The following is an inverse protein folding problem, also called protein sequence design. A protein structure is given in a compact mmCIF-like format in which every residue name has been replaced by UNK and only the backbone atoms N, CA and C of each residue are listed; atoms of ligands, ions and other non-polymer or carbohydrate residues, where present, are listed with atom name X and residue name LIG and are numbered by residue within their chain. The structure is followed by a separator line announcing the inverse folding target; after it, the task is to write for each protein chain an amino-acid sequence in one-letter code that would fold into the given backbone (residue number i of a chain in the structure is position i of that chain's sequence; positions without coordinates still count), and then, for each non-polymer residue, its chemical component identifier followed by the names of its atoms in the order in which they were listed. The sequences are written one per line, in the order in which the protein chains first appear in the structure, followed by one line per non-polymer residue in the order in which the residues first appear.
data_IF_020397113736
#
_entry.id   IF_020397113736
#
_cell.length_a   1.000
_cell.length_b   1.000
_cell.length_c   1.000
_cell.angle_alpha   90.00
_cell.angle_beta   90.00
_cell.angle_gamma   90.00
#
_symmetry.space_group_name_H-M   'P 1'
#
loop_
_entity.id
_entity.type
_entity.pdbx_description
1 polymer ?
#
# COMPACT_ATOMS: atom_id res chain seq x y z
N UNK A 1 -31.67 6.56 -20.02
CA UNK A 1 -31.04 7.36 -19.67
C UNK A 1 -30.54 7.59 -17.63
N UNK A 2 -31.06 6.79 -17.66
CA UNK A 2 -31.28 6.53 -15.73
C UNK A 2 -29.93 5.48 -15.20
N UNK A 3 -29.35 5.43 -15.78
CA UNK A 3 -28.09 4.06 -14.86
C UNK A 3 -26.86 5.27 -14.84
N UNK A 4 -26.65 6.07 -15.37
CA UNK A 4 -25.50 6.89 -14.88
C UNK A 4 -25.40 7.44 -13.37
N UNK A 5 -26.53 7.39 -12.40
CA UNK A 5 -26.47 8.36 -11.63
C UNK A 5 -25.73 6.44 -10.67
N UNK A 6 -25.90 5.26 -11.04
CA UNK A 6 -25.50 4.29 -10.55
C UNK A 6 -24.31 3.82 -11.15
N UNK A 7 -23.68 4.17 -12.17
CA UNK A 7 -22.57 3.98 -12.37
C UNK A 7 -21.39 4.22 -11.20
N UNK A 8 -21.29 5.27 -11.13
CA UNK A 8 -19.89 5.18 -9.82
C UNK A 8 -20.28 4.26 -8.16
N UNK A 9 -21.70 4.00 -8.05
CA UNK A 9 -22.05 3.11 -7.24
C UNK A 9 -21.35 1.78 -7.68
N UNK A 10 -21.58 1.16 -8.84
CA UNK A 10 -21.68 0.13 -9.30
C UNK A 10 -20.09 -0.55 -9.49
N UNK A 11 -18.84 0.68 -9.91
CA UNK A 11 -17.75 0.46 -9.83
C UNK A 11 -17.19 0.52 -8.29
N UNK A 12 -17.62 1.36 -7.60
CA UNK A 12 -17.60 1.16 -6.35
C UNK A 12 -17.55 0.22 -5.40
N UNK A 13 -18.58 -0.52 -6.13
CA UNK A 13 -19.30 -2.44 -5.48
C UNK A 13 -18.51 -2.83 -5.81
N UNK A 14 -18.35 -3.11 -6.94
CA UNK A 14 -16.96 -4.05 -7.81
C UNK A 14 -15.76 -3.97 -7.07
N UNK A 15 -14.96 -2.97 -7.01
CA UNK A 15 -13.81 -2.36 -6.74
C UNK A 15 -13.74 -3.23 -4.87
N UNK A 16 -14.67 -3.00 -4.14
CA UNK A 16 -14.72 -2.69 -2.78
C UNK A 16 -15.38 -4.51 -1.98
N UNK A 17 -15.48 -5.63 -2.95
CA UNK A 17 -15.75 -6.66 -2.43
C UNK A 17 -17.38 -6.59 -1.97
N UNK A 18 -18.10 -5.53 -1.24
CA UNK A 18 -18.59 -4.95 -0.24
C UNK A 18 -20.37 -5.35 -1.09
N UNK A 19 -21.01 -5.48 0.41
CA UNK A 19 -22.48 -5.63 0.16
C UNK A 19 -22.81 -5.19 -1.14
N UNK A 20 -24.07 -5.43 -2.00
CA UNK A 20 -24.65 -4.33 -2.86
C UNK A 20 -25.81 -3.93 -2.25
N UNK A 21 -25.88 -2.83 -2.28
CA UNK A 21 -27.10 -2.11 -1.42
C UNK A 21 -28.38 -2.57 -2.42
N UNK A 22 -29.88 -2.62 -1.48
CA UNK A 22 -31.00 -3.19 -1.75
C UNK A 22 -31.46 -2.31 -3.12
N UNK A 23 -31.24 -1.33 -3.29
CA UNK A 23 -31.91 -0.61 -4.47
C UNK A 23 -30.73 -0.71 -5.86
N UNK A 24 -29.48 -1.01 -5.31
CA UNK A 24 -28.64 -1.62 -6.62
C UNK A 24 -28.68 -2.95 -6.91
N UNK A 25 -28.82 -3.80 -6.30
CA UNK A 25 -29.05 -5.11 -6.37
C UNK A 25 -30.91 -5.14 -7.27
N UNK A 26 -31.55 -4.08 -6.70
CA UNK A 26 -32.65 -4.18 -7.62
C UNK A 26 -32.62 -3.54 -9.79
N UNK A 27 -31.86 -2.68 -9.22
CA UNK A 27 -30.91 -2.33 -10.28
C UNK A 27 -30.34 -3.42 -11.58
N UNK A 28 -29.67 -3.98 -11.04
CA UNK A 28 -28.89 -4.85 -11.47
C UNK A 28 -29.91 -5.91 -11.83
N UNK A 29 -31.26 -6.43 -11.32
CA UNK A 29 -31.75 -7.62 -11.64
C UNK A 29 -33.04 -7.04 -12.84
N UNK A 30 -33.25 -5.35 -13.21
CA UNK A 30 -34.15 -5.08 -13.50
C UNK A 30 -33.26 -4.53 -15.23
N UNK A 31 -31.92 -4.20 -15.48
CA UNK A 31 -31.02 -3.14 -16.22
C UNK A 31 -30.05 -4.23 -16.54
N UNK A 32 -30.16 -5.12 -17.77
CA UNK A 32 -28.83 -6.11 -17.79
C UNK A 32 -27.81 -5.59 -18.89
N UNK A 33 -27.85 -4.51 -19.23
CA UNK A 33 -26.80 -3.17 -19.28
C UNK A 33 -25.60 -3.00 -18.60
N UNK A 34 -26.55 -2.96 -16.89
CA UNK A 34 -25.89 -2.20 -16.19
C UNK A 34 -24.93 -3.71 -15.38
N UNK A 35 -25.90 -5.10 -15.70
CA UNK A 35 -25.08 -6.18 -15.04
C UNK A 35 -24.06 -6.77 -15.65
N UNK A 36 -24.36 -6.65 -17.23
CA UNK A 36 -22.91 -6.86 -18.14
C UNK A 36 -22.09 -6.06 -17.74
N UNK A 37 -21.84 -4.42 -17.79
CA UNK A 37 -20.72 -3.95 -17.36
C UNK A 37 -20.33 -4.16 -15.92
N UNK A 38 -21.25 -4.84 -14.63
CA UNK A 38 -20.64 -4.63 -13.42
C UNK A 38 -19.95 -6.29 -13.57
N UNK A 39 -20.28 -7.01 -14.48
CA UNK A 39 -19.78 -8.25 -14.39
C UNK A 39 -18.38 -8.05 -14.91
N UNK A 40 -18.02 -7.31 -15.94
CA UNK A 40 -17.12 -7.13 -16.48
C UNK A 40 -16.38 -6.07 -15.53
N UNK A 41 -16.46 -5.21 -14.86
CA UNK A 41 -15.89 -4.43 -14.21
C UNK A 41 -15.10 -5.19 -12.75
N UNK A 42 -15.99 -6.47 -11.92
CA UNK A 42 -15.67 -7.17 -11.45
C UNK A 42 -14.78 -8.28 -11.94
N UNK A 43 -14.68 -8.75 -13.37
CA UNK A 43 -13.63 -9.59 -13.53
C UNK A 43 -12.34 -8.58 -13.70
N UNK A 44 -12.32 -7.43 -14.33
CA UNK A 44 -10.58 -6.58 -13.73
C UNK A 44 -10.45 -6.53 -12.57
N UNK A 45 -10.94 -6.42 -11.88
CA UNK A 45 -10.61 -6.40 -10.74
C UNK A 45 -10.13 -7.44 -9.78
N UNK A 46 -11.03 -8.82 -10.52
CA UNK A 46 -10.25 -9.75 -9.61
C UNK A 46 -9.07 -9.85 -10.82
N UNK A 47 -8.75 -9.83 -11.69
CA UNK A 47 -7.67 -9.79 -12.71
C UNK A 47 -6.39 -9.32 -12.30
N UNK A 48 -7.24 -8.24 -11.80
CA UNK A 48 -6.00 -7.32 -11.20
C UNK A 48 -5.01 -7.87 -9.81
N UNK A 49 -6.51 -8.00 -9.29
CA UNK A 49 -5.90 -8.98 -7.42
C UNK A 49 -5.42 -10.03 -8.03
N UNK A 50 -5.44 -11.13 -8.51
CA UNK A 50 -4.76 -12.12 -9.10
C UNK A 50 -3.41 -11.82 -9.32
N UNK A 51 -3.07 -10.70 -10.16
CA UNK A 51 -1.63 -10.38 -10.83
C UNK A 51 -0.85 -10.00 -9.05
N UNK A 52 -1.51 -8.88 -8.99
CA UNK A 52 -0.88 -8.53 -7.63
C UNK A 52 -0.48 -9.56 -6.44
N UNK A 53 -0.94 -10.51 -6.15
CA UNK A 53 -1.08 -11.58 -5.50
C UNK A 53 -0.04 -12.47 -5.66
N UNK A 54 -0.10 -12.92 -7.13
CA UNK A 54 1.28 -13.46 -7.87
C UNK A 54 2.60 -12.82 -7.08
N UNK A 55 2.38 -11.57 -7.82
CA UNK A 55 3.49 -10.57 -7.22
C UNK A 55 4.25 -10.05 -5.85
N UNK A 56 3.37 -10.11 -5.47
CA UNK A 56 3.27 -9.80 -3.50
C UNK A 56 3.58 -11.31 -3.10
N UNK A 57 3.13 -12.24 -3.65
CA UNK A 57 3.46 -13.67 -2.60
C UNK A 57 4.58 -14.56 -3.66
N UNK A 58 5.82 -14.09 -3.92
CA UNK A 58 6.18 -15.04 -4.43
C UNK A 58 6.63 -16.02 -3.79
N UNK A 59 6.94 -17.14 -4.61
CA UNK A 59 6.63 -18.72 -4.19
C UNK A 59 8.24 -18.83 -3.37
N UNK A 60 7.99 -18.96 -2.12
CA UNK A 60 8.91 -18.44 -0.55
C UNK A 60 10.10 -19.40 -0.95
N UNK A 61 11.21 -19.46 -1.28
CA UNK A 61 12.21 -20.41 -1.60
C UNK A 61 12.20 -21.13 -0.30
N UNK A 62 12.36 -22.48 -0.68
CA UNK A 62 12.29 -23.77 0.93
C UNK A 62 13.73 -23.67 1.40
N UNK A 63 14.55 -22.48 1.43
CA UNK A 63 16.08 -22.81 2.12
C UNK A 63 15.86 -21.43 2.50
N UNK A 64 14.82 -20.42 2.93
CA UNK A 64 14.32 -19.35 3.78
C UNK A 64 13.88 -19.79 5.01
N UNK A 65 13.38 -20.93 5.27
CA UNK A 65 12.85 -21.35 6.44
C UNK A 65 14.30 -21.80 7.37
N UNK A 66 15.25 -22.97 6.71
CA UNK A 66 15.59 -23.09 7.48
C UNK A 66 17.11 -21.91 7.69
N UNK A 67 16.80 -20.99 6.45
CA UNK A 67 18.11 -19.82 7.06
C UNK A 67 17.62 -19.01 8.11
N UNK A 68 15.85 -18.91 8.48
CA UNK A 68 15.83 -18.05 9.73
C UNK A 68 15.99 -18.79 10.73
N UNK A 69 15.70 -19.93 10.71
CA UNK A 69 15.98 -20.93 11.97
C UNK A 69 17.24 -20.74 12.56
N UNK A 70 18.47 -20.93 11.30
CA UNK A 70 20.01 -20.48 11.72
C UNK A 70 19.76 -19.11 12.32
N UNK A 71 19.68 -18.34 11.54
CA UNK A 71 19.56 -16.70 11.84
C UNK A 71 19.15 -16.71 13.27
N UNK A 72 17.85 -17.02 13.44
CA UNK A 72 17.34 -17.14 15.36
C UNK A 72 18.39 -17.46 16.60
N UNK A 73 18.74 -19.00 15.72
CA UNK A 73 19.51 -19.30 16.64
C UNK A 73 20.97 -18.92 16.76
N UNK A 74 21.73 -18.21 15.67
CA UNK A 74 23.09 -17.78 15.72
C UNK A 74 22.91 -16.40 16.17
N UNK A 75 21.61 -15.50 16.70
CA UNK A 75 21.83 -14.54 17.19
C UNK A 75 21.91 -14.30 18.04
N UNK A 76 23.21 -14.03 19.04
CA UNK A 76 23.54 -13.93 19.98
C UNK A 76 22.15 -13.88 21.08
N UNK A 77 21.65 -14.59 22.01
CA UNK A 77 20.51 -13.70 22.81
C UNK A 77 21.14 -13.07 23.57
N UNK A 78 20.71 -11.46 22.89
CA UNK A 78 20.88 -10.43 24.19
C UNK A 78 20.33 -10.80 25.52
N UNK A 79 20.97 -11.59 26.35
CA UNK A 79 20.49 -11.30 27.95
C UNK A 79 20.69 -10.11 28.33
N UNK A 80 20.84 -8.63 27.94
CA UNK A 80 20.49 -7.76 27.87
C UNK A 80 18.92 -7.05 28.22
N UNK A 81 17.90 -6.72 29.20
CA UNK A 81 17.00 -6.40 29.25
C UNK A 81 15.32 -7.10 29.13
N UNK A 82 15.32 -8.02 29.06
CA UNK A 82 13.72 -8.38 29.33
C UNK A 82 13.20 -8.01 31.08
N UNK A 83 14.19 -8.41 31.63
CA UNK A 83 13.51 -6.93 32.86
C UNK A 83 13.34 -6.35 32.79
N UNK A 84 13.61 -5.11 31.80
CA UNK A 84 13.19 -3.92 31.83
C UNK A 84 11.99 -3.34 30.92
N UNK A 85 11.47 -4.78 30.13
CA UNK A 85 10.49 -4.51 29.39
C UNK A 85 9.22 -5.03 30.20
N UNK A 86 8.87 -5.74 30.75
CA UNK A 86 7.82 -6.34 32.15
C UNK A 86 7.74 -4.69 32.67
N UNK A 87 8.55 -3.63 33.18
CA UNK A 87 7.89 -2.47 33.62
C UNK A 87 7.01 -1.54 33.06
N UNK A 88 7.52 -1.86 31.80
CA UNK A 88 6.84 -0.60 30.97
C UNK A 88 5.10 -1.48 30.20
N UNK A 89 4.97 -2.40 29.88
CA UNK A 89 4.03 -2.97 29.80
C UNK A 89 3.03 -3.60 31.03
N UNK A 90 3.47 -3.21 32.05
CA UNK A 90 2.38 -3.03 33.78
C UNK A 90 1.88 -1.31 33.65
N UNK A 91 2.33 -0.38 32.93
CA UNK A 91 2.25 0.87 32.76
C UNK A 91 1.20 0.83 31.49
N UNK A 92 1.58 0.35 30.67
CA UNK A 92 0.21 0.36 29.79
C UNK A 92 -0.89 -0.19 29.80
N UNK A 93 -0.90 -1.66 30.38
CA UNK A 93 -1.86 -2.29 30.85
C UNK A 93 -2.90 -1.51 32.09
N UNK A 94 -2.18 -1.33 32.68
CA UNK A 94 -2.61 -0.04 33.88
C UNK A 94 -3.88 0.75 33.40
N UNK A 95 -2.79 2.15 32.06
CA UNK A 95 -3.85 2.69 31.69
C UNK A 95 -4.84 2.61 31.01
N UNK A 96 -5.03 1.34 29.95
CA UNK A 96 -6.00 1.17 29.41
C UNK A 96 -7.20 0.44 30.27
N UNK A 97 -7.02 -0.14 31.64
CA UNK A 97 -8.04 -0.73 33.01
C UNK A 97 -8.42 0.53 33.07
N UNK A 98 -7.83 1.85 33.17
CA UNK A 98 -8.22 3.11 34.22
C UNK A 98 -8.81 4.13 32.78
N UNK A 99 -8.48 3.87 31.40
CA UNK A 99 -9.57 4.18 30.30
C UNK A 99 -10.64 3.93 30.24
N UNK A 100 -10.68 2.34 30.29
CA UNK A 100 -11.67 1.56 29.96
C UNK A 100 -12.90 1.64 31.27
N UNK A 101 -12.39 1.91 32.66
CA UNK A 101 -13.25 2.27 33.74
C UNK A 101 -13.59 3.78 33.86
N UNK A 102 -13.07 4.70 33.50
CA UNK A 102 -13.43 6.03 33.21
C UNK A 102 -14.48 5.65 31.92
N UNK A 103 -14.18 5.32 30.89
CA UNK A 103 -15.35 5.99 30.21
C UNK A 103 -16.61 4.90 30.46
N UNK A 104 -16.96 3.85 30.92
CA UNK A 104 -18.05 2.91 31.54
C UNK A 104 -18.62 3.97 32.29
N UNK A 105 -17.84 4.81 33.52
CA UNK A 105 -18.68 5.81 34.14
C UNK A 105 -19.20 6.98 32.91
N UNK A 106 -18.94 7.53 32.33
CA UNK A 106 -19.59 8.70 31.87
C UNK A 106 -20.79 7.98 30.92
N UNK A 107 -21.01 7.04 30.43
CA UNK A 107 -21.59 6.09 29.66
C UNK A 107 -23.17 5.54 30.95
N UNK A 108 -22.87 5.87 32.00
CA UNK A 108 -23.97 5.61 33.23
C UNK A 108 -24.73 6.95 33.47
N UNK A 109 -24.06 8.01 32.96
CA UNK A 109 -24.59 9.26 33.50
C UNK A 109 -25.47 9.85 32.59
N UNK A 110 -25.09 9.39 30.94
CA UNK A 110 -26.04 9.99 30.13
C UNK A 110 -27.20 9.60 29.50
N UNK A 111 -27.66 8.61 29.87
CA UNK A 111 -28.84 7.67 30.35
C UNK A 111 -30.38 8.02 31.01
N UNK A 112 -30.09 8.94 31.47
CA UNK A 112 -31.22 9.02 32.81
C UNK A 112 -31.89 10.16 33.00
N UNK A 113 -31.71 11.01 31.27
CA UNK A 113 -32.44 12.40 30.80
C UNK A 113 -32.35 12.24 29.45
N UNK A 114 -33.85 11.62 28.68
CA UNK A 114 -34.65 12.82 29.32
C UNK A 114 -36.01 12.07 28.08
N UNK A 115 -37.19 12.13 29.36
CA UNK A 115 -38.63 11.63 28.30
C UNK A 115 -38.61 12.54 27.22
N UNK A 116 -39.86 12.31 26.61
CA UNK A 116 -40.88 12.80 26.01
C UNK A 116 -41.06 14.39 24.91
N UNK A 117 -41.14 13.83 24.13
CA UNK A 117 -42.31 14.75 23.24
C UNK A 117 -42.28 14.07 21.95
N UNK A 118 -43.71 14.69 21.63
CA UNK A 118 -44.57 14.07 20.97
C UNK A 118 -44.37 15.08 19.62
N UNK A 119 -45.37 14.40 18.72
CA UNK A 119 -46.13 14.72 17.61
C UNK A 119 -45.33 16.41 16.22
N UNK A 120 -45.55 16.21 15.61
CA UNK A 120 -45.95 16.36 14.48
C UNK A 120 -45.33 15.93 13.18
N UNK A 121 -46.20 15.24 11.99
CA UNK A 121 -46.27 15.14 10.59
C UNK A 121 -45.90 16.81 9.89
N UNK A 122 -44.83 16.52 9.40
CA UNK A 122 -44.47 17.55 8.25
C UNK A 122 -44.49 16.94 7.08
N UNK A 123 -45.32 17.10 6.35
CA UNK A 123 -45.61 16.98 5.04
C UNK A 123 -44.77 18.17 4.46
N UNK A 124 -43.44 18.00 3.40
CA UNK A 124 -42.53 19.01 2.67
C UNK A 124 -42.85 18.41 1.51
N UNK A 125 -43.56 19.31 0.82
CA UNK A 125 -43.90 19.37 -0.29
C UNK A 125 -42.58 19.02 -1.68
N UNK A 126 -42.67 18.42 -2.47
CA UNK A 126 -41.95 18.43 -3.70
C UNK A 126 -41.91 19.77 -4.57
N UNK A 127 -40.26 20.38 -4.34
CA UNK A 127 -40.55 21.28 -4.91
C UNK A 127 -39.72 21.20 -5.79
N UNK A 128 -40.45 20.87 -6.91
CA UNK A 128 -40.07 20.39 -8.73
C UNK A 128 -39.29 21.49 -9.19
N UNK A 129 -37.79 21.74 -9.11
CA UNK A 129 -37.75 23.11 -9.59
C UNK A 129 -37.01 22.61 -11.34
N UNK A 130 -38.08 22.91 -12.64
CA UNK A 130 -37.78 22.66 -13.73
C UNK A 130 -36.52 23.53 -13.93
N UNK A 131 -35.18 23.32 -14.58
CA UNK A 131 -34.62 23.84 -14.88
C UNK A 131 -34.16 23.23 -16.29
N UNK A 132 -35.13 24.10 -16.80
CA UNK A 132 -34.85 23.73 -18.61
C UNK A 132 -33.99 24.70 -19.11
N UNK A 133 -32.85 24.70 -19.99
CA UNK A 133 -31.90 24.96 -21.00
C UNK A 133 -31.04 24.04 -21.50
N UNK A 134 -30.51 24.18 -22.36
CA UNK A 134 -30.62 24.33 -24.09
C UNK A 134 -30.11 23.09 -24.57
N UNK A 135 -30.79 22.92 -26.23
CA UNK A 135 -30.07 21.53 -26.67
C UNK A 135 -28.69 21.74 -27.76
N UNK A 136 -27.64 21.74 -26.97
CA UNK A 136 -26.64 21.83 -27.72
C UNK A 136 -26.20 20.39 -28.56
N UNK A 137 -26.79 20.55 -29.59
CA UNK A 137 -26.23 20.13 -30.99
C UNK A 137 -24.85 20.03 -31.07
N UNK A 138 -24.10 18.96 -30.34
CA UNK A 138 -23.06 18.20 -30.70
C UNK A 138 -23.09 17.22 -31.68
N UNK A 139 -22.38 17.72 -33.08
CA UNK A 139 -22.56 16.77 -34.18
C UNK A 139 -21.56 15.61 -33.89
N UNK A 140 -22.18 14.87 -33.91
CA UNK A 140 -21.30 13.51 -33.77
C UNK A 140 -20.39 13.35 -34.99
N UNK A 141 -18.96 13.92 -35.07
CA UNK A 141 -18.05 13.75 -36.11
C UNK A 141 -17.40 11.87 -35.95
N UNK A 142 -18.24 11.18 -36.97
CA UNK A 142 -17.56 9.37 -37.05
C UNK A 142 -16.79 9.72 -37.50
N UNK A 143 -15.65 9.39 -36.92
CA UNK A 143 -14.27 8.73 -36.85
C UNK A 143 -14.22 7.26 -37.62
N UNK A 144 -13.75 7.00 -38.56
CA UNK A 144 -14.24 6.08 -39.26
C UNK A 144 -13.14 4.85 -38.96
N UNK A 145 -13.45 3.64 -38.70
CA UNK A 145 -12.98 2.42 -38.39
C UNK A 145 -12.43 2.16 -39.12
N UNK A 146 -10.86 2.19 -39.41
CA UNK A 146 -10.24 1.64 -40.00
C UNK A 146 -9.33 0.61 -39.31
N UNK A 147 -9.48 -0.34 -40.05
CA UNK A 147 -8.98 -1.74 -40.22
C UNK A 147 -7.57 -1.85 -40.31
N UNK A 148 -7.28 -2.77 -39.47
CA UNK A 148 -5.80 -3.42 -39.17
C UNK A 148 -4.58 -2.55 -39.65
N UNK A 149 -3.49 -2.30 -38.42
CA UNK A 149 -2.36 -2.22 -38.61
C UNK A 149 -1.63 -3.49 -38.01
N UNK A 150 -0.88 -3.67 -39.29
CA UNK A 150 0.03 -5.14 -39.22
C UNK A 150 0.87 -5.24 -37.84
N UNK A 151 1.30 -5.71 -37.19
CA UNK A 151 2.38 -5.74 -36.16
C UNK A 151 3.65 -5.82 -37.16
N UNK A 152 4.64 -3.86 -36.94
CA UNK A 152 5.68 -4.12 -37.60
C UNK A 152 6.75 -4.07 -35.99
N UNK A 153 7.55 -5.15 -36.37
CA UNK A 153 8.16 -4.80 -35.23
C UNK A 153 9.13 -3.97 -35.27
N UNK A 154 9.38 -3.10 -34.61
CA UNK A 154 9.71 -1.58 -34.20
C UNK A 154 11.30 -2.11 -34.04
N UNK A 155 12.80 -2.77 -34.69
CA UNK A 155 13.56 -2.64 -34.70
C UNK A 155 14.39 -1.31 -34.55
N UNK A 156 14.39 -0.75 -33.41
CA UNK A 156 15.24 0.44 -32.89
C UNK A 156 16.15 0.10 -33.35
N UNK A 157 16.98 1.20 -33.68
CA UNK A 157 19.01 1.31 -33.73
C UNK A 157 18.97 1.09 -32.19
N UNK A 158 19.61 0.23 -31.30
CA UNK A 158 20.24 0.40 -30.06
C UNK A 158 21.49 0.91 -30.79
N UNK A 159 21.48 2.06 -30.19
CA UNK A 159 22.87 2.60 -30.25
C UNK A 159 23.25 2.11 -29.19
N UNK A 160 24.68 1.47 -29.56
CA UNK A 160 25.43 1.36 -27.95
C UNK A 160 26.38 2.35 -27.71
N UNK A 161 25.50 3.01 -26.51
CA UNK A 161 25.84 3.71 -25.67
C UNK A 161 26.02 2.96 -23.93
N UNK A 162 27.88 3.04 -24.13
CA UNK A 162 28.69 2.41 -23.14
C UNK A 162 27.92 1.79 -21.91
N UNK A 163 27.97 0.55 -21.62
CA UNK A 163 27.73 -0.21 -20.48
C UNK A 163 27.30 0.78 -18.98
N UNK A 164 26.17 1.60 -19.24
CA UNK A 164 26.01 2.04 -17.82
C UNK A 164 24.67 1.23 -17.30
N UNK A 165 24.49 0.99 -15.99
CA UNK A 165 23.30 -0.26 -15.50
C UNK A 165 22.21 0.77 -15.67
N UNK A 166 20.92 0.52 -16.14
CA UNK A 166 20.07 0.82 -16.59
C UNK A 166 18.91 0.93 -15.09
N UNK A 167 18.51 1.75 -14.52
CA UNK A 167 18.43 1.75 -13.23
C UNK A 167 16.72 1.77 -13.25
N UNK A 168 15.62 1.07 -13.38
CA UNK A 168 14.04 1.52 -13.58
C UNK A 168 13.13 1.56 -12.37
N UNK A 169 13.43 3.22 -12.52
CA UNK A 169 12.40 4.71 -10.98
C UNK A 169 11.26 4.47 -11.66
N UNK A 170 10.29 3.71 -10.21
CA UNK A 170 8.89 4.98 -10.46
C UNK A 170 8.68 6.03 -11.04
N UNK A 171 7.22 6.38 -11.68
CA UNK A 171 7.33 7.94 -12.31
C UNK A 171 7.22 9.30 -11.28
N UNK A 172 7.17 8.85 -10.17
CA UNK A 172 7.49 9.77 -8.77
C UNK A 172 8.33 9.61 -7.98
N UNK A 173 9.88 8.75 -8.12
CA UNK A 173 11.37 8.38 -7.74
C UNK A 173 11.97 9.66 -9.16
N UNK A 174 11.60 9.38 -9.98
CA UNK A 174 12.56 10.47 -11.22
C UNK A 174 12.91 11.50 -10.79
N UNK A 175 11.97 12.35 -9.92
CA UNK A 175 11.85 13.40 -9.89
C UNK A 175 12.85 13.60 -8.61
N UNK A 176 12.63 12.94 -7.69
CA UNK A 176 13.33 12.77 -5.98
C UNK A 176 15.30 12.63 -6.73
N UNK A 177 14.97 11.68 -7.56
CA UNK A 177 16.49 11.18 -7.42
C UNK A 177 17.38 12.10 -8.42
N UNK A 178 16.73 12.81 -9.13
CA UNK A 178 17.60 13.92 -10.71
C UNK A 178 17.59 15.29 -9.08
N UNK A 179 16.61 15.54 -8.34
CA UNK A 179 17.17 16.54 -7.14
C UNK A 179 18.18 16.28 -6.61
N UNK A 180 18.22 15.02 -5.80
CA UNK A 180 19.23 14.27 -5.44
C UNK A 180 20.87 14.09 -5.63
N UNK A 181 20.84 13.75 -6.89
CA UNK A 181 21.86 13.54 -7.95
C UNK A 181 22.48 15.29 -8.37
N UNK A 182 21.71 16.20 -7.88
CA UNK A 182 21.82 17.60 -8.43
C UNK A 182 22.60 18.24 -7.40
N UNK A 183 21.94 17.75 -5.85
CA UNK A 183 22.56 18.45 -4.73
C UNK A 183 23.88 18.06 -4.62
N UNK A 184 23.69 16.32 -4.96
CA UNK A 184 25.42 15.54 -4.41
C UNK A 184 26.53 16.29 -5.44
N UNK A 185 26.37 17.43 -6.78
CA UNK A 185 26.94 17.72 -7.62
C UNK A 185 27.18 19.31 -6.98
N UNK A 186 26.65 19.78 -5.99
CA UNK A 186 27.06 20.86 -5.91
C UNK A 186 28.14 20.85 -4.66
N UNK A 187 29.49 21.09 -4.88
CA UNK A 187 30.36 20.67 -3.80
C UNK A 187 30.24 21.85 -2.34
N UNK A 188 29.54 22.32 -2.12
CA UNK A 188 28.79 22.91 -0.91
C UNK A 188 28.23 21.43 0.22
N UNK A 189 27.75 20.85 -0.65
CA UNK A 189 26.56 19.89 -0.13
C UNK A 189 27.88 18.74 0.84
N UNK A 190 28.58 18.50 -0.27
CA UNK A 190 30.02 17.67 -0.01
C UNK A 190 30.62 17.80 0.93
N UNK A 191 30.78 19.38 1.00
CA UNK A 191 31.80 20.11 2.20
C UNK A 191 30.95 19.87 3.32
N UNK A 192 29.89 20.48 3.55
CA UNK A 192 28.95 20.26 4.33
C UNK A 192 28.79 18.62 5.05
N UNK A 193 28.54 17.69 4.31
CA UNK A 193 28.83 16.29 4.68
C UNK A 193 29.98 15.84 5.31
N UNK A 194 30.94 16.42 5.02
CA UNK A 194 32.84 16.16 5.35
C UNK A 194 32.53 17.00 6.46
N UNK A 195 31.92 18.19 6.69
CA UNK A 195 32.39 19.17 7.70
C UNK A 195 31.59 18.10 9.18
N UNK A 196 30.36 17.82 8.86
CA UNK A 196 29.87 16.91 10.16
C UNK A 196 30.43 15.58 10.01
N UNK A 197 30.89 15.27 9.42
CA UNK A 197 31.51 13.87 9.79
C UNK A 197 33.17 14.40 10.21
N UNK A 198 33.60 15.23 10.33
CA UNK A 198 35.01 15.75 11.08
C UNK A 198 34.83 15.42 12.80
N UNK A 199 33.59 15.12 13.38
CA UNK A 199 33.73 14.46 14.73
C UNK A 199 34.41 13.16 14.81
N UNK A 200 35.37 12.81 14.67
CA UNK A 200 36.33 11.74 13.92
C UNK A 200 36.98 10.70 14.97
N UNK A 201 37.04 11.07 16.48
CA UNK A 201 37.82 11.03 17.25
C UNK A 201 37.17 9.77 18.50
N UNK A 202 35.95 10.41 18.35
CA UNK A 202 34.79 9.22 19.18
C UNK A 202 34.55 8.11 18.36
N UNK A 203 34.17 7.76 16.85
CA UNK A 203 33.79 6.72 16.37
C UNK A 203 34.98 5.44 16.24
N UNK A 204 35.91 5.81 15.76
CA UNK A 204 37.34 5.05 15.24
C UNK A 204 37.67 3.83 16.54
N UNK A 205 37.42 4.58 17.81
CA UNK A 205 37.61 3.81 18.99
C UNK A 205 36.54 2.66 18.71
N UNK A 206 35.39 2.59 18.36
CA UNK A 206 33.94 1.64 18.24
C UNK A 206 33.83 0.75 17.38
N UNK A 207 34.94 1.28 16.33
CA UNK A 207 35.02 0.13 15.21
C UNK A 207 36.34 -1.03 14.90
N UNK A 208 37.10 -0.70 16.33
CA UNK A 208 38.22 -1.76 16.63
C UNK A 208 37.67 -2.82 16.40
N UNK A 209 37.18 -3.90 15.53
CA UNK A 209 36.64 -5.08 14.83
C UNK A 209 38.35 -6.08 15.40
N UNK A 210 38.22 -7.13 16.51
CA UNK A 210 39.13 -7.77 17.08
C UNK A 210 39.31 -8.50 15.79
N UNK A 211 40.28 -8.73 15.06
CA UNK A 211 41.17 -9.82 14.45
C UNK A 211 40.66 -11.05 14.98
N UNK A 212 39.68 -11.54 13.89
CA UNK A 212 39.05 -13.04 14.21
C UNK A 212 39.99 -14.38 14.04
N UNK A 213 40.83 -14.87 14.91
CA UNK A 213 41.63 -15.96 15.46
C UNK A 213 40.66 -17.21 14.24
N UNK A 214 40.64 -17.36 13.10
CA UNK A 214 40.42 -18.46 12.47
C UNK A 214 41.17 -19.94 13.36
N UNK A 215 40.72 -20.77 14.18
CA UNK A 215 42.00 -21.50 14.07
C UNK A 215 41.52 -22.86 12.82
N UNK A 216 43.16 -23.46 12.72
CA UNK A 216 42.56 -24.18 11.52
C UNK A 216 42.21 -25.64 11.84
N UNK A 217 40.80 -25.58 10.94
CA UNK A 217 39.95 -27.43 10.98
C UNK A 217 40.86 -28.51 11.10
N UNK A 218 40.90 -29.07 12.16
CA UNK A 218 41.73 -30.54 12.38
C UNK A 218 41.33 -31.39 11.34
N UNK A 219 42.19 -32.10 10.96
CA UNK A 219 42.23 -32.93 9.16
C UNK A 219 41.16 -34.02 10.15
N UNK A 220 40.19 -33.93 9.18
CA UNK A 220 39.65 -35.35 9.03
C UNK A 220 39.82 -36.21 8.56
N UNK A 221 40.12 -37.41 9.83
CA UNK A 221 40.94 -39.12 10.09
C UNK A 221 39.42 -39.68 8.96
N UNK A 222 39.89 -39.98 7.46
CA UNK A 222 38.93 -40.90 7.28
C UNK A 222 39.33 -42.09 8.00
N UNK A 223 39.16 -42.86 8.40
CA UNK A 223 38.87 -44.23 8.97
C UNK A 223 37.48 -45.06 8.48
N UNK A 224 37.98 -45.26 7.22
CA UNK A 224 37.43 -46.45 6.46
C UNK A 224 38.14 -47.97 6.39
N UNK A 225 37.88 -48.83 6.97
CA UNK A 225 37.69 -50.27 6.94
C UNK A 225 36.64 -50.87 6.59
#
# INVERSE_FOLDING_TARGET
MFCDAYNKSLTQAAAAERELTPALQQHLFTCESCRTAFAEEQSLFTAIDSSLHTVANPEIPATLIPRIHVALNNMPVSESNLSKWTSTGALIAAALVLFITLNLKDRKFQNSTENVNDQASTQVSVSRSGHSFPPHAESVERVPSRKTSAIHPHTAPVAMTANLPEVLLAPGQRETTERFVQAMRNEQFRDELLAKKGSKEAVLEALAMKPIKIEPLAPVSSTGD
#
